data_IF_339335971355
#
_entry.id   IF_339335971355
#
_cell.length_a   1.000
_cell.length_b   1.000
_cell.length_c   1.000
_cell.angle_alpha   90.00
_cell.angle_beta   90.00
_cell.angle_gamma   90.00
#
_symmetry.space_group_name_H-M   'P 1'
#
loop_
_entity.id
_entity.type
_entity.pdbx_description
1 polymer ?
#
# COMPACT_ATOMS: atom_id res chain seq x y z
N UNK A 1 30.22 32.50 5.35
CA UNK A 1 29.48 31.94 5.22
C UNK A 1 28.83 30.22 5.14
N UNK A 2 28.79 29.71 6.03
CA UNK A 2 29.46 28.14 7.00
C UNK A 2 27.72 27.73 5.93
N UNK A 3 27.50 26.80 5.35
CA UNK A 3 26.21 26.09 4.53
C UNK A 3 26.10 24.72 5.48
N UNK A 4 24.86 24.63 6.34
CA UNK A 4 24.72 23.37 7.29
C UNK A 4 24.47 22.18 7.24
N UNK A 5 25.31 21.80 6.21
CA UNK A 5 24.98 20.04 5.11
C UNK A 5 26.08 18.86 6.42
N UNK A 6 26.56 19.12 7.70
CA UNK A 6 27.11 18.12 8.35
C UNK A 6 26.36 17.32 9.09
N UNK A 7 26.02 16.12 9.22
CA UNK A 7 24.90 15.19 10.06
C UNK A 7 25.80 14.81 10.80
N UNK A 8 25.47 15.31 11.74
CA UNK A 8 25.96 14.91 13.61
C UNK A 8 25.71 13.52 14.00
N UNK A 9 27.01 12.43 14.02
CA UNK A 9 26.75 11.45 14.88
C UNK A 9 27.10 10.60 15.88
N UNK A 10 26.24 10.38 16.59
CA UNK A 10 26.40 10.01 18.30
C UNK A 10 26.70 8.70 17.99
N UNK A 11 28.07 8.34 18.75
CA UNK A 11 28.69 6.69 19.34
C UNK A 11 28.27 6.61 20.67
N UNK A 12 27.38 5.51 20.91
CA UNK A 12 26.87 5.10 22.41
C UNK A 12 28.12 4.27 22.28
N UNK A 13 29.15 4.00 23.40
CA UNK A 13 29.71 2.88 23.61
C UNK A 13 29.07 2.09 24.66
N UNK A 14 29.09 0.57 24.52
CA UNK A 14 28.45 -0.12 26.08
C UNK A 14 28.83 0.38 26.97
N UNK A 15 30.74 0.53 26.77
CA UNK A 15 31.04 1.27 28.10
C UNK A 15 30.12 2.31 28.70
N UNK A 16 29.23 2.86 28.16
CA UNK A 16 28.28 4.17 28.86
C UNK A 16 28.88 5.50 28.20
N UNK A 17 29.99 5.47 27.14
CA UNK A 17 30.73 6.71 27.11
C UNK A 17 30.31 7.01 25.97
N UNK A 18 29.90 7.88 25.51
CA UNK A 18 29.27 8.67 24.58
C UNK A 18 30.62 9.78 23.77
N UNK A 19 30.58 10.02 21.90
CA UNK A 19 31.14 10.42 21.63
C UNK A 19 30.57 10.95 20.19
N UNK A 20 31.22 12.12 19.92
CA UNK A 20 29.93 12.78 18.61
C UNK A 20 31.20 12.60 17.53
N UNK A 21 30.95 12.74 16.17
CA UNK A 21 31.45 13.00 14.98
C UNK A 21 30.42 13.64 14.13
N UNK A 22 30.96 13.60 13.02
CA UNK A 22 30.19 14.86 11.98
C UNK A 22 30.80 14.00 10.89
N UNK A 23 29.19 13.80 9.78
CA UNK A 23 29.55 12.87 8.50
C UNK A 23 29.14 14.22 6.94
N UNK A 24 29.74 14.01 5.98
CA UNK A 24 29.19 14.53 5.31
C UNK A 24 28.04 14.21 4.21
N UNK A 25 27.67 14.50 3.38
CA UNK A 25 26.41 14.56 2.47
C UNK A 25 27.33 13.01 1.76
N UNK A 26 28.18 12.78 1.42
CA UNK A 26 29.06 12.43 0.38
C UNK A 26 29.72 11.25 0.92
N UNK A 27 29.94 11.09 2.19
CA UNK A 27 30.23 9.77 3.19
C UNK A 27 29.52 8.72 2.89
N UNK A 28 30.05 7.42 2.69
CA UNK A 28 29.32 6.64 2.27
C UNK A 28 29.19 5.92 3.95
N UNK A 29 28.11 4.75 4.69
CA UNK A 29 27.76 4.38 5.73
C UNK A 29 29.21 3.41 6.08
N UNK A 30 30.25 2.94 4.84
CA UNK A 30 31.18 2.13 5.02
C UNK A 30 32.68 2.88 5.38
N UNK A 31 32.30 4.25 5.01
CA UNK A 31 33.42 5.96 4.69
C UNK A 31 33.02 5.90 6.28
N UNK A 32 32.26 5.85 7.33
CA UNK A 32 31.53 6.07 8.57
C UNK A 32 32.32 5.49 9.28
N UNK A 33 31.47 4.44 9.30
CA UNK A 33 32.45 2.66 9.85
C UNK A 33 33.74 3.09 10.04
N UNK A 34 34.34 2.99 9.17
CA UNK A 34 35.67 2.84 9.31
C UNK A 34 36.57 3.94 9.74
N UNK A 35 35.74 5.32 9.63
CA UNK A 35 36.49 6.08 10.67
C UNK A 35 36.38 6.26 12.44
N UNK A 36 35.31 5.66 12.32
CA UNK A 36 34.43 5.42 13.50
C UNK A 36 35.59 4.37 14.41
N UNK A 37 35.94 3.41 13.64
CA UNK A 37 36.62 2.17 13.53
C UNK A 37 38.48 2.28 14.09
N UNK A 38 38.76 3.89 13.61
CA UNK A 38 39.92 4.10 13.79
C UNK A 38 39.87 4.96 14.92
N UNK A 39 38.92 5.83 15.06
CA UNK A 39 38.61 6.65 16.30
C UNK A 39 39.01 5.99 17.84
N UNK A 40 37.92 5.22 17.56
CA UNK A 40 37.13 4.61 18.87
C UNK A 40 37.79 2.85 18.89
N UNK A 41 38.55 2.88 18.33
CA UNK A 41 39.13 0.76 18.32
C UNK A 41 37.89 -0.11 18.26
N UNK A 42 36.95 0.52 17.52
CA UNK A 42 35.84 -1.01 17.39
C UNK A 42 36.08 -1.17 15.93
N UNK A 43 35.43 -2.44 16.05
CA UNK A 43 35.71 -2.77 14.34
C UNK A 43 33.98 -2.82 13.84
N UNK A 44 34.31 -2.48 12.53
CA UNK A 44 33.28 -2.05 11.78
C UNK A 44 31.81 -2.53 11.69
N UNK A 45 32.45 -4.29 11.98
CA UNK A 45 31.24 -5.31 11.85
C UNK A 45 30.74 -5.36 13.17
N UNK A 46 31.34 -4.84 14.62
CA UNK A 46 30.69 -4.69 15.58
C UNK A 46 30.13 -3.27 15.73
N UNK A 47 29.80 -2.79 14.83
CA UNK A 47 29.53 -1.06 14.75
C UNK A 47 27.84 -1.19 14.31
N UNK A 48 27.19 -1.13 14.65
CA UNK A 48 25.56 -0.48 14.67
C UNK A 48 25.16 1.06 14.29
N UNK A 49 24.98 1.23 13.16
CA UNK A 49 24.24 2.73 12.73
C UNK A 49 22.54 2.40 13.39
N UNK A 50 21.62 3.33 13.94
CA UNK A 50 20.81 3.51 14.49
C UNK A 50 20.62 4.61 14.36
N UNK A 51 19.00 4.90 13.43
CA UNK A 51 18.22 6.03 12.78
C UNK A 51 17.65 6.66 14.16
N UNK A 52 18.29 7.73 14.75
CA UNK A 52 17.40 8.40 16.19
C UNK A 52 16.27 9.24 15.12
N UNK A 53 14.86 9.26 15.64
CA UNK A 53 14.10 10.17 15.18
C UNK A 53 13.70 10.58 14.05
N UNK A 54 13.84 9.63 12.84
CA UNK A 54 13.98 10.55 11.62
C UNK A 54 12.51 10.58 11.39
N UNK A 55 12.28 11.30 10.84
CA UNK A 55 10.33 11.97 10.53
C UNK A 55 9.74 10.62 10.18
N UNK A 56 8.51 9.85 10.20
CA UNK A 56 7.87 8.57 9.65
C UNK A 56 8.03 9.33 7.97
N UNK A 57 7.47 10.42 7.70
CA UNK A 57 7.24 10.95 6.47
C UNK A 57 8.63 11.07 5.45
N UNK A 58 9.80 11.26 6.22
CA UNK A 58 10.68 11.18 5.65
C UNK A 58 11.15 9.37 4.84
N UNK A 59 11.05 9.16 5.91
CA UNK A 59 10.93 7.58 5.54
C UNK A 59 10.15 7.18 4.77
N UNK A 60 8.84 7.13 4.39
CA UNK A 60 7.89 6.95 3.59
C UNK A 60 7.85 8.15 2.33
N UNK A 61 8.54 9.39 2.20
CA UNK A 61 8.93 9.79 0.93
C UNK A 61 9.62 9.10 0.07
N UNK A 62 11.25 8.77 1.21
CA UNK A 62 12.17 7.82 0.21
C UNK A 62 11.17 6.25 -0.21
N UNK A 63 10.55 5.82 0.37
CA UNK A 63 10.09 4.68 0.26
C UNK A 63 9.02 4.62 -0.75
N UNK A 64 8.14 5.88 -1.09
CA UNK A 64 7.62 5.95 -2.09
C UNK A 64 7.63 5.37 -3.81
N UNK A 65 9.25 5.35 -4.20
CA UNK A 65 9.24 4.73 -5.41
C UNK A 65 9.14 3.12 -5.35
N UNK A 66 9.31 2.39 -4.24
CA UNK A 66 9.03 1.29 -3.77
C UNK A 66 7.92 1.06 -3.89
N UNK A 67 7.01 1.36 -3.23
CA UNK A 67 5.47 0.95 -3.24
C UNK A 67 4.77 1.68 -4.32
N UNK A 68 5.32 2.84 -5.43
CA UNK A 68 4.29 2.52 -6.91
C UNK A 68 4.99 1.90 -7.64
N UNK A 69 6.09 1.21 -7.56
CA UNK A 69 6.64 -0.04 -8.44
C UNK A 69 5.54 -1.13 -7.63
N UNK A 70 6.16 -1.34 -6.71
CA UNK A 70 5.08 -3.09 -5.66
C UNK A 70 3.60 -2.74 -6.92
N UNK A 71 3.18 -1.68 -6.37
CA UNK A 71 1.38 -1.68 -7.11
C UNK A 71 1.66 -1.98 -8.29
N UNK A 72 2.31 -0.85 -9.28
CA UNK A 72 2.49 -0.92 -10.52
C UNK A 72 2.63 -2.38 -11.02
N UNK A 73 3.31 -3.23 -10.50
CA UNK A 73 3.55 -4.31 -10.92
C UNK A 73 2.10 -5.65 -10.35
N UNK A 74 1.86 -5.39 -9.46
CA UNK A 74 0.44 -5.64 -9.12
C UNK A 74 -0.75 -5.85 -10.73
N UNK A 75 -0.86 -4.48 -10.61
CA UNK A 75 -1.43 -4.02 -11.56
C UNK A 75 -1.27 -4.53 -12.84
N UNK A 76 0.10 -4.60 -13.05
CA UNK A 76 0.35 -5.43 -14.56
C UNK A 76 -0.15 -6.75 -14.74
N UNK A 77 -0.26 -7.47 -13.73
CA UNK A 77 -0.18 -8.90 -13.27
C UNK A 77 -1.90 -9.47 -13.29
N UNK A 78 -2.50 -8.33 -13.35
CA UNK A 78 -4.15 -8.29 -13.96
C UNK A 78 -4.33 -8.06 -15.25
N UNK A 79 -4.55 -9.29 -15.80
CA UNK A 79 -5.82 -9.45 -16.94
C UNK A 79 -6.81 -9.36 -17.65
N UNK A 80 -7.41 -9.11 -18.42
CA UNK A 80 -8.76 -9.10 -19.04
C UNK A 80 -9.26 -9.93 -19.14
N UNK A 81 -9.16 -11.34 -18.87
CA UNK A 81 -9.61 -13.01 -19.16
C UNK A 81 -9.57 -13.28 -17.72
N UNK A 82 -8.86 -12.82 -17.19
CA UNK A 82 -9.56 -13.18 -15.78
C UNK A 82 -10.59 -12.29 -14.93
N UNK A 83 -10.54 -11.44 -15.38
CA UNK A 83 -11.96 -10.08 -15.09
C UNK A 83 -13.37 -11.22 -15.57
N UNK A 84 -13.06 -11.38 -16.71
CA UNK A 84 -14.49 -12.02 -17.65
C UNK A 84 -14.13 -13.44 -17.27
N UNK A 85 -13.87 -13.82 -17.03
CA UNK A 85 -13.70 -15.46 -16.55
C UNK A 85 -14.94 -15.27 -14.82
N UNK A 86 -14.29 -13.80 -14.37
CA UNK A 86 -14.94 -14.14 -12.97
C UNK A 86 -16.35 -13.42 -13.09
N UNK A 87 -16.65 -12.38 -13.92
CA UNK A 87 -17.67 -11.92 -14.98
C UNK A 87 -19.08 -13.05 -15.20
N UNK A 88 -18.71 -13.57 -15.54
CA UNK A 88 -19.36 -14.97 -16.33
C UNK A 88 -19.93 -15.68 -15.32
N UNK A 89 -19.32 -15.43 -14.13
CA UNK A 89 -20.13 -16.71 -12.87
C UNK A 89 -21.51 -16.01 -12.72
N UNK A 90 -22.40 -17.32 -12.85
CA UNK A 90 -23.94 -16.71 -12.57
C UNK A 90 -23.90 -17.14 -10.74
N UNK A 91 -23.19 -17.95 -10.43
CA UNK A 91 -23.13 -18.03 -8.70
C UNK A 91 -22.01 -18.04 -8.34
N UNK A 92 -21.25 -17.00 -7.88
CA UNK A 92 -20.02 -16.89 -7.13
C UNK A 92 -19.46 -17.62 -6.06
N UNK A 93 -18.76 -18.17 -6.17
CA UNK A 93 -18.40 -18.40 -4.24
C UNK A 93 -18.56 -17.19 -3.87
N UNK A 94 -18.80 -17.10 -2.29
CA UNK A 94 -19.05 -16.00 -1.07
C UNK A 94 -18.04 -15.99 -1.21
N UNK A 95 -16.70 -16.43 -0.86
CA UNK A 95 -15.17 -15.42 -1.06
C UNK A 95 -15.10 -14.76 -2.08
N UNK A 96 -15.88 -14.89 -3.04
CA UNK A 96 -15.07 -13.95 -4.07
C UNK A 96 -15.89 -13.34 -4.20
N UNK A 97 -17.55 -13.30 -3.96
CA UNK A 97 -18.24 -11.99 -3.87
C UNK A 97 -17.61 -10.88 -2.97
N UNK A 98 -17.48 -11.49 -1.91
CA UNK A 98 -16.57 -10.71 -0.58
C UNK A 98 -15.23 -9.93 -0.96
N UNK A 99 -14.41 -10.63 -1.55
CA UNK A 99 -13.72 -9.72 -2.55
C UNK A 99 -13.57 -8.40 -3.43
N UNK A 100 -14.62 -8.41 -4.44
CA UNK A 100 -15.34 -7.64 -5.34
C UNK A 100 -15.64 -6.82 -4.00
N UNK A 101 -16.38 -6.87 -3.29
CA UNK A 101 -16.91 -6.06 -2.48
C UNK A 101 -15.90 -5.44 -1.57
N UNK A 102 -15.07 -5.76 -1.08
CA UNK A 102 -13.45 -5.15 -0.28
C UNK A 102 -12.86 -4.09 -1.58
N UNK A 103 -12.77 -4.32 -2.82
CA UNK A 103 -12.48 -3.47 -3.55
C UNK A 103 -12.85 -2.17 -4.09
N UNK A 104 -14.72 -2.47 -4.22
CA UNK A 104 -15.43 -1.90 -4.49
C UNK A 104 -15.52 -0.55 -3.29
N UNK A 105 -15.34 -1.04 -1.89
CA UNK A 105 -15.47 -0.19 -1.10
C UNK A 105 -14.49 0.72 -1.20
N UNK A 106 -12.95 -0.01 -1.41
CA UNK A 106 -11.94 0.69 -1.93
C UNK A 106 -12.29 2.26 -2.67
N UNK A 107 -12.71 1.75 -4.14
CA UNK A 107 -13.59 2.47 -4.78
C UNK A 107 -14.02 3.69 -4.59
N UNK A 108 -14.76 3.58 -3.73
CA UNK A 108 -15.65 4.48 -3.07
C UNK A 108 -14.86 6.04 -3.07
N UNK A 109 -13.67 6.02 -2.81
CA UNK A 109 -12.45 7.19 -2.52
C UNK A 109 -13.07 7.71 -3.76
N UNK A 110 -12.58 7.44 -4.41
CA UNK A 110 -12.95 8.15 -6.27
C UNK A 110 -14.24 8.63 -6.25
N UNK A 111 -15.21 8.21 -5.42
CA UNK A 111 -16.95 8.82 -5.61
C UNK A 111 -18.08 8.82 -6.61
N UNK A 112 -18.16 9.35 -7.35
CA UNK A 112 -19.06 9.48 -8.35
C UNK A 112 -18.34 9.01 -9.67
N UNK A 113 -17.74 9.29 -9.63
CA UNK A 113 -16.39 9.01 -10.72
C UNK A 113 -15.97 7.76 -11.04
N UNK A 114 -15.73 7.02 -9.93
CA UNK A 114 -16.00 5.48 -10.36
C UNK A 114 -17.49 4.87 -10.37
N UNK A 115 -18.06 5.48 -10.48
CA UNK A 115 -19.64 4.85 -10.65
C UNK A 115 -20.39 5.34 -11.05
N UNK A 116 -20.02 5.78 -12.87
CA UNK A 116 -20.69 6.93 -13.49
C UNK A 116 -22.66 6.61 -13.46
N UNK A 117 -21.94 4.96 -14.04
CA UNK A 117 -23.42 4.62 -14.35
C UNK A 117 -24.42 4.06 -13.20
N UNK A 118 -24.15 4.24 -11.66
CA UNK A 118 -24.94 4.48 -11.05
C UNK A 118 -25.78 5.88 -10.44
N UNK A 119 -24.05 6.51 -10.84
CA UNK A 119 -24.65 8.18 -10.06
C UNK A 119 -25.82 8.65 -11.47
N UNK A 120 -25.53 8.16 -12.79
CA UNK A 120 -26.56 8.63 -13.75
C UNK A 120 -28.17 7.84 -13.11
N UNK A 121 -28.31 7.21 -12.25
CA UNK A 121 -29.42 6.34 -11.84
C UNK A 121 -30.12 7.08 -9.95
N UNK A 122 -29.45 8.03 -10.28
CA UNK A 122 -29.71 8.56 -8.88
C UNK A 122 -29.14 7.76 -7.60
N UNK A 123 -28.19 6.78 -7.68
CA UNK A 123 -27.87 5.65 -6.52
C UNK A 123 -26.43 6.03 -6.10
N UNK A 124 -25.78 6.43 -5.09
CA UNK A 124 -24.74 6.46 -4.64
C UNK A 124 -23.89 5.67 -3.75
N UNK A 125 -23.66 4.23 -4.17
CA UNK A 125 -22.87 3.26 -3.51
C UNK A 125 -21.76 3.99 -2.61
N UNK A 126 -21.54 4.69 -2.68
CA UNK A 126 -19.75 5.70 -2.38
C UNK A 126 -20.38 6.18 -0.92
N UNK A 127 -21.22 6.65 -0.72
CA UNK A 127 -22.13 6.97 0.29
C UNK A 127 -22.75 5.94 1.58
N UNK A 128 -22.91 5.35 1.08
CA UNK A 128 -22.94 3.67 1.57
C UNK A 128 -22.19 3.01 2.40
N UNK A 129 -22.10 3.33 3.97
CA UNK A 129 -21.26 2.44 4.32
C UNK A 129 -21.93 0.89 4.97
N UNK A 130 -22.71 0.51 4.48
CA UNK A 130 -23.52 -1.06 4.55
C UNK A 130 -23.44 -1.98 3.17
N UNK A 131 -22.40 -2.38 3.25
CA UNK A 131 -22.27 -3.29 1.68
C UNK A 131 -22.88 -4.56 1.59
N UNK A 132 -23.23 -5.00 2.92
CA UNK A 132 -24.15 -6.26 3.10
C UNK A 132 -24.67 -6.75 2.67
N UNK A 133 -25.93 -5.58 1.82
CA UNK A 133 -26.42 -5.69 0.96
C UNK A 133 -26.60 -5.95 -0.73
N UNK A 134 -25.21 -5.93 -0.51
CA UNK A 134 -24.80 -5.90 -1.69
C UNK A 134 -24.72 -7.35 -2.57
N UNK A 135 -25.24 -7.58 -3.79
CA UNK A 135 -25.63 -8.86 -4.32
C UNK A 135 -24.32 -8.52 -5.95
N UNK A 136 -24.43 -10.25 -6.58
CA UNK A 136 -23.44 -10.32 -6.76
C UNK A 136 -23.65 -9.25 -8.73
N UNK A 137 -24.62 -9.35 -8.76
CA UNK A 137 -25.50 -8.06 -10.11
C UNK A 137 -25.12 -6.83 -9.44
N UNK A 138 -25.22 -6.76 -8.36
CA UNK A 138 -25.05 -5.25 -8.08
C UNK A 138 -23.46 -4.55 -7.96
N UNK A 139 -22.53 -5.67 -7.94
CA UNK A 139 -20.70 -5.72 -7.64
C UNK A 139 -20.90 -5.64 -9.41
N UNK A 140 -21.01 -6.27 -10.35
CA UNK A 140 -20.82 -6.38 -12.20
C UNK A 140 -21.39 -5.33 -12.61
N UNK A 141 -22.52 -4.80 -11.88
CA UNK A 141 -22.95 -3.04 -12.56
C UNK A 141 -21.53 -2.07 -12.03
N UNK A 142 -21.48 -2.09 -10.66
CA UNK A 142 -20.91 -1.27 -10.20
C UNK A 142 -18.66 -1.62 -10.67
N UNK A 143 -18.59 -2.40 -10.96
CA UNK A 143 -17.37 -2.64 -11.24
C UNK A 143 -17.05 -1.88 -12.76
N UNK A 144 -18.14 -2.10 -14.10
CA UNK A 144 -18.50 -2.00 -15.49
C UNK A 144 -17.27 -2.64 -16.25
N UNK A 145 -17.22 -2.32 -17.18
CA UNK A 145 -16.45 -3.01 -18.03
C UNK A 145 -14.83 -2.97 -17.42
N UNK A 146 -14.28 -3.90 -17.83
CA UNK A 146 -12.63 -4.13 -17.33
C UNK A 146 -12.18 -2.86 -17.79
N UNK A 147 -11.83 -2.09 -18.31
CA UNK A 147 -10.96 -1.27 -19.06
C UNK A 147 -11.05 0.38 -17.79
N UNK A 148 -12.74 0.01 -17.49
CA UNK A 148 -12.75 1.17 -16.74
C UNK A 148 -12.67 1.18 -15.30
N UNK A 149 -12.48 -0.46 -14.75
CA UNK A 149 -12.49 -0.88 -13.40
C UNK A 149 -10.89 -1.04 -13.74
N UNK A 150 -9.98 -1.04 -14.70
CA UNK A 150 -8.63 -1.22 -14.38
C UNK A 150 -8.08 0.06 -13.89
N UNK A 151 -8.78 1.66 -14.82
CA UNK A 151 -8.20 2.78 -14.96
C UNK A 151 -8.55 3.35 -13.07
N UNK A 152 -9.66 2.41 -12.67
CA UNK A 152 -10.18 2.75 -11.12
C UNK A 152 -9.12 2.62 -10.45
N UNK A 153 -8.96 1.14 -10.70
CA UNK A 153 -7.97 1.05 -9.35
C UNK A 153 -6.16 1.32 -9.89
N UNK A 154 -5.80 1.77 -10.98
CA UNK A 154 -5.10 3.04 -11.44
C UNK A 154 -5.40 4.06 -10.47
N UNK A 155 -6.41 4.36 -10.43
CA UNK A 155 -6.66 6.27 -9.95
C UNK A 155 -6.36 5.95 -8.26
N UNK A 156 -6.82 5.21 -7.73
CA UNK A 156 -6.71 4.55 -6.55
C UNK A 156 -5.22 4.65 -5.83
N UNK A 157 -4.20 3.71 -7.01
CA UNK A 157 -2.67 3.99 -6.61
C UNK A 157 -2.29 5.21 -6.99
N UNK A 158 -2.60 5.80 -7.91
CA UNK A 158 -1.77 7.36 -7.43
C UNK A 158 -2.38 8.09 -6.46
N UNK A 159 -4.08 8.35 -6.13
CA UNK A 159 -4.04 9.00 -5.38
C UNK A 159 -3.61 9.08 -3.87
N UNK A 160 -3.68 7.63 -3.44
CA UNK A 160 -2.50 6.73 -2.39
C UNK A 160 -1.21 7.34 -2.23
N UNK A 161 -0.64 7.68 -3.22
CA UNK A 161 0.73 7.96 -3.34
C UNK A 161 1.06 9.61 -3.36
N UNK A 162 -0.34 10.29 -3.52
CA UNK A 162 -0.28 11.77 -3.85
C UNK A 162 -0.71 12.35 -2.53
N UNK A 163 -1.81 12.15 -2.38
CA UNK A 163 -2.43 12.31 -1.54
C UNK A 163 -3.13 11.91 -0.08
N UNK A 164 -3.11 10.58 -0.44
CA UNK A 164 -3.62 9.56 0.67
C UNK A 164 -5.17 9.20 0.46
N UNK A 165 -5.36 8.23 1.21
CA UNK A 165 -6.77 7.65 0.98
C UNK A 165 -8.12 7.74 2.27
N UNK A 166 -9.47 8.27 1.82
CA UNK A 166 -10.31 8.34 3.62
C UNK A 166 -10.27 6.93 4.16
N UNK A 167 -10.07 7.67 5.47
CA UNK A 167 -9.89 6.62 6.38
C UNK A 167 -10.79 5.46 6.37
N UNK A 168 -12.65 6.23 6.25
CA UNK A 168 -13.23 5.52 6.66
C UNK A 168 -13.50 4.31 5.60
N UNK A 169 -13.17 4.42 4.46
CA UNK A 169 -13.21 3.33 2.97
C UNK A 169 -12.25 2.59 3.10
N UNK A 170 -10.82 2.95 3.78
CA UNK A 170 -9.62 2.00 3.80
C UNK A 170 -9.84 1.18 4.81
N UNK A 171 -10.70 1.56 6.21
CA UNK A 171 -10.85 0.79 7.16
C UNK A 171 -12.38 -0.14 6.93
N UNK A 172 -13.17 0.25 5.90
CA UNK A 172 -13.95 -0.39 5.90
C UNK A 172 -14.10 -1.97 4.77
N UNK A 173 -12.44 -1.29 3.45
CA UNK A 173 -12.17 -2.60 3.15
C UNK A 173 -10.93 -3.31 4.12
N UNK A 174 -10.30 -3.22 5.14
CA UNK A 174 -9.66 -3.44 5.88
C UNK A 174 -10.61 -4.46 6.82
N UNK A 175 -11.63 -4.15 7.09
CA UNK A 175 -12.65 -4.73 7.70
C UNK A 175 -12.95 -5.94 6.76
N UNK A 176 -13.15 -5.66 5.41
CA UNK A 176 -13.58 -6.95 4.66
C UNK A 176 -12.49 -7.93 4.16
N UNK A 177 -11.55 -7.25 4.31
CA UNK A 177 -10.11 -8.20 4.09
C UNK A 177 -9.90 -9.17 5.26
N UNK A 178 -10.04 -8.67 6.49
CA UNK A 178 -10.24 -9.60 7.97
C UNK A 178 -10.65 -10.64 7.45
N UNK A 179 -12.42 -10.17 6.86
CA UNK A 179 -12.96 -12.00 6.69
C UNK A 179 -13.16 -12.56 5.94
N UNK A 180 -11.92 -12.43 4.83
CA UNK A 180 -11.16 -13.03 4.03
C UNK A 180 -10.24 -13.96 4.43
N UNK A 181 -9.50 -13.48 5.79
CA UNK A 181 -8.25 -14.24 6.41
C UNK A 181 -7.16 -13.06 6.76
N UNK A 182 -7.41 -11.72 6.32
CA UNK A 182 -6.33 -10.48 6.92
C UNK A 182 -5.26 -10.52 5.44
N UNK A 183 -3.85 -10.64 5.98
CA UNK A 183 -2.73 -10.92 5.38
C UNK A 183 -2.38 -11.55 4.71
N UNK A 184 -3.22 -12.74 4.91
CA UNK A 184 -2.75 -14.30 4.46
C UNK A 184 -4.32 -14.77 3.44
N UNK A 185 -5.42 -13.54 2.96
CA UNK A 185 -6.10 -13.56 2.06
C UNK A 185 -5.72 -13.67 0.73
N UNK A 186 -4.98 -13.38 -0.17
CA UNK A 186 -4.80 -13.49 -0.86
C UNK A 186 -3.96 -14.97 -1.33
N UNK A 187 -3.57 -15.62 -0.64
CA UNK A 187 -3.02 -17.34 -0.54
C UNK A 187 -4.17 -18.23 -0.65
N UNK A 188 -5.18 -17.58 0.01
CA UNK A 188 -6.43 -18.12 0.40
C UNK A 188 -7.49 -18.70 -1.12
N UNK A 189 -7.76 -16.86 -1.61
CA UNK A 189 -8.03 -16.53 -2.71
C UNK A 189 -7.58 -16.94 -4.27
N UNK A 190 -6.30 -17.69 -4.07
CA UNK A 190 -5.11 -17.98 -5.09
C UNK A 190 -6.27 -19.28 -5.53
N UNK A 191 -7.04 -20.03 -4.50
CA UNK A 191 -7.61 -20.93 -4.77
C UNK A 191 -8.89 -20.89 -5.17
N UNK A 192 -9.35 -19.79 -5.33
CA UNK A 192 -11.04 -19.60 -5.56
C UNK A 192 -10.93 -19.01 -7.44
N UNK A 193 -10.08 -17.93 -7.10
CA UNK A 193 -9.72 -17.49 -8.40
C UNK A 193 -8.65 -16.62 -8.29
N UNK A 194 -8.30 -16.66 -9.96
CA UNK A 194 -6.49 -15.87 -9.86
C UNK A 194 -6.90 -14.26 -10.03
N UNK A 195 -7.96 -13.74 -10.52
CA UNK A 195 -8.24 -12.66 -9.75
C UNK A 195 -8.55 -12.05 -8.84
N UNK A 196 -8.94 -12.80 -7.75
CA UNK A 196 -9.31 -12.42 -7.03
C UNK A 196 -7.98 -12.24 -6.03
N UNK A 197 -7.09 -13.15 -6.10
CA UNK A 197 -5.94 -13.37 -5.62
C UNK A 197 -4.80 -11.83 -5.69
N UNK A 198 -4.73 -11.27 -7.20
CA UNK A 198 -4.49 -10.04 -7.39
C UNK A 198 -5.03 -8.85 -7.17
N UNK A 199 -6.51 -9.15 -6.72
CA UNK A 199 -7.12 -7.94 -6.04
C UNK A 199 -7.19 -8.02 -4.93
N UNK A 200 -7.04 -8.69 -4.00
CA UNK A 200 -6.63 -8.89 -2.90
C UNK A 200 -5.44 -8.58 -2.26
N UNK A 201 -4.39 -8.87 -3.41
CA UNK A 201 -2.73 -8.39 -2.92
C UNK A 201 -2.61 -7.27 -3.35
N UNK A 202 -3.48 -6.31 -4.09
CA UNK A 202 -3.68 -4.97 -4.56
C UNK A 202 -4.46 -4.55 -3.38
N UNK A 203 -5.08 -4.55 -2.48
CA UNK A 203 -5.63 -4.57 -1.58
C UNK A 203 -4.64 -4.29 -0.15
N UNK A 204 -4.14 -5.62 -0.02
CA UNK A 204 -2.74 -5.72 1.07
C UNK A 204 -1.85 -4.83 0.84
N UNK A 205 -1.20 -4.48 -0.69
CA UNK A 205 -0.40 -3.10 -1.05
C UNK A 205 -0.86 -2.06 -0.44
N UNK A 206 -2.37 -1.93 -0.55
CA UNK A 206 -2.63 0.01 -0.73
C UNK A 206 -2.89 -0.24 0.80
N UNK A 207 -3.01 -1.18 1.85
CA UNK A 207 -3.10 -0.51 3.34
C UNK A 207 -1.85 -0.63 3.83
N UNK A 208 -0.65 -1.45 3.48
CA UNK A 208 0.43 -1.37 3.37
C UNK A 208 1.21 0.36 3.21
N UNK A 209 0.90 0.80 2.35
CA UNK A 209 1.21 2.39 2.07
C UNK A 209 0.70 3.28 2.70
N UNK A 210 -0.67 3.15 3.64
CA UNK A 210 -1.47 3.59 3.62
C UNK A 210 -1.25 4.04 5.47
N UNK A 211 -1.07 2.35 6.06
CA UNK A 211 -0.49 2.74 7.05
C UNK A 211 0.55 3.41 7.48
N UNK A 212 1.75 3.18 6.43
CA UNK A 212 3.16 4.36 6.87
C UNK A 212 3.18 5.88 6.41
N UNK A 213 1.91 6.03 5.56
CA UNK A 213 1.64 7.38 5.05
C UNK A 213 1.23 8.81 6.34
#
# INVERSE_FOLDING_TARGET
MADGSDLRIVIQKISGETLETTARSEDTVGDLKSRIAQEVNVPSLCQRLVLHSVPQKLIFQRSLPHFSKELEKVLGELEPRMYAEVRALQRPPPSCLTCIVMVLQLMAVLGPSAFENLARLGREPWNDDDWRSCTWKDCMMMTGPWNHFRQNLQRIATLLLDVGLDDAKVQAARSTLEDLGGPQAPMKMQKVSVLCYWLTLFVVEVLKVHEES
#
